data_IF_251352705187
#
_entry.id   IF_251352705187
#
_cell.length_a   1.000
_cell.length_b   1.000
_cell.length_c   1.000
_cell.angle_alpha   90.00
_cell.angle_beta   90.00
_cell.angle_gamma   90.00
#
_symmetry.space_group_name_H-M   'P 1'
#
loop_
_entity.id
_entity.type
_entity.pdbx_description
1 polymer ?
#
# COMPACT_ATOMS: atom_id res chain seq x y z
N UNK A 1 -16.62 -9.94 11.55
CA UNK A 1 -16.35 -8.64 11.77
C UNK A 1 -14.86 -7.97 11.40
N UNK A 2 -14.96 -8.15 9.90
CA UNK A 2 -13.48 -8.05 9.64
C UNK A 2 -13.07 -6.69 8.45
N UNK A 3 -14.36 -5.87 8.30
CA UNK A 3 -14.32 -4.55 7.49
C UNK A 3 -14.17 -3.22 7.00
N UNK A 4 -13.81 -3.44 8.68
CA UNK A 4 -13.51 -1.84 9.34
C UNK A 4 -11.75 -1.88 9.13
N UNK A 5 -10.81 -2.57 9.01
CA UNK A 5 -9.01 -2.58 9.18
C UNK A 5 -9.28 -1.49 7.99
N UNK A 6 -8.67 -0.26 8.31
CA UNK A 6 -7.59 0.72 7.58
C UNK A 6 -6.79 -0.08 6.14
N UNK A 7 -6.18 -0.64 6.87
CA UNK A 7 -5.14 -1.33 6.18
C UNK A 7 -5.79 -2.59 5.14
N UNK A 8 -6.83 -3.13 5.46
CA UNK A 8 -7.76 -4.44 4.87
C UNK A 8 -8.37 -2.99 3.58
N UNK A 9 -8.77 -1.98 3.71
CA UNK A 9 -9.66 -0.97 2.85
C UNK A 9 -8.43 -0.42 1.87
N UNK A 10 -7.84 -0.03 2.21
CA UNK A 10 -6.34 0.45 1.56
C UNK A 10 -5.84 -0.36 0.59
N UNK A 11 -5.38 -2.02 0.81
CA UNK A 11 -5.26 -3.20 -0.34
C UNK A 11 -6.65 -3.38 -1.12
N UNK A 12 -7.63 -3.26 -0.79
CA UNK A 12 -8.87 -3.72 -1.20
C UNK A 12 -8.84 -2.23 -2.49
N UNK A 13 -8.75 -1.25 -2.37
CA UNK A 13 -8.29 -0.19 -3.05
C UNK A 13 -8.10 0.13 -4.11
N UNK A 14 -6.60 -0.21 -3.87
CA UNK A 14 -4.94 -0.50 -4.65
C UNK A 14 -5.59 -1.79 -5.92
N UNK A 15 -6.31 -3.05 -5.43
CA UNK A 15 -6.64 -3.69 -6.30
C UNK A 15 -7.37 -3.47 -7.48
N UNK A 16 -8.82 -2.99 -6.92
CA UNK A 16 -10.24 -2.34 -7.02
C UNK A 16 -9.46 -1.26 -8.56
N UNK A 17 -8.42 -0.56 -8.31
CA UNK A 17 -8.08 0.70 -9.47
C UNK A 17 -6.92 -0.09 -10.31
N UNK A 18 -6.54 -0.70 -9.83
CA UNK A 18 -5.67 -1.64 -10.76
C UNK A 18 -6.93 -2.54 -11.66
N UNK A 19 -7.70 -2.91 -11.21
CA UNK A 19 -8.82 -3.63 -12.05
C UNK A 19 -9.58 -2.47 -13.05
N UNK A 20 -9.82 -1.54 -12.68
CA UNK A 20 -10.45 -0.85 -13.15
C UNK A 20 -9.41 -0.33 -14.28
N UNK A 21 -8.26 -0.02 -13.87
CA UNK A 21 -7.17 0.51 -15.31
C UNK A 21 -6.62 -1.33 -16.20
N UNK A 22 -7.44 -1.97 -15.78
CA UNK A 22 -7.07 -3.24 -16.72
C UNK A 22 -5.79 -3.84 -16.78
N UNK A 23 -5.61 -3.48 -15.33
CA UNK A 23 -3.89 -4.41 -14.74
C UNK A 23 -5.00 -5.69 -13.99
N UNK A 24 -4.72 -6.78 -14.72
CA UNK A 24 -4.57 -7.90 -14.20
C UNK A 24 -3.60 -8.34 -13.25
N UNK A 25 -3.58 -8.68 -11.93
CA UNK A 25 -2.93 -8.94 -11.21
C UNK A 25 -3.36 -10.50 -10.75
N UNK A 26 -2.07 -11.29 -11.02
CA UNK A 26 -2.06 -12.51 -10.59
C UNK A 26 -2.27 -12.86 -9.33
N UNK A 27 -3.15 -13.71 -8.48
CA UNK A 27 -3.53 -14.12 -7.21
C UNK A 27 -1.87 -13.75 -6.09
N UNK A 28 -0.88 -14.51 -6.62
CA UNK A 28 0.40 -14.40 -6.27
C UNK A 28 1.07 -13.51 -6.02
N UNK A 29 0.29 -12.23 -6.89
CA UNK A 29 1.35 -11.01 -6.39
C UNK A 29 0.05 -9.63 -5.71
N UNK A 30 -0.90 -9.80 -5.24
CA UNK A 30 -2.04 -9.55 -4.57
C UNK A 30 -1.16 -10.09 -2.95
N UNK A 31 -1.22 -11.44 -3.07
CA UNK A 31 -0.58 -12.16 -2.02
C UNK A 31 0.66 -11.10 -1.18
N UNK A 32 1.20 -11.30 -2.61
CA UNK A 32 2.76 -10.56 -2.23
C UNK A 32 2.88 -9.30 -1.75
N UNK A 33 1.78 -8.63 -2.64
CA UNK A 33 1.87 -6.88 -2.26
C UNK A 33 0.62 -6.68 -0.91
N UNK A 34 -0.16 -7.82 -0.64
CA UNK A 34 -0.84 -7.58 0.64
C UNK A 34 0.35 -7.58 1.86
N UNK A 35 1.23 -8.59 2.05
CA UNK A 35 2.20 -8.97 3.01
C UNK A 35 2.88 -7.93 2.70
N UNK A 36 3.87 -7.00 1.87
CA UNK A 36 4.37 -5.71 1.78
C UNK A 36 3.95 -4.92 2.44
N UNK A 37 2.73 -4.63 2.32
CA UNK A 37 1.83 -3.34 3.01
C UNK A 37 1.39 -3.92 4.32
N UNK A 38 1.22 -5.14 4.67
CA UNK A 38 1.51 -5.28 6.06
C UNK A 38 2.28 -5.41 6.91
N UNK A 39 3.67 -6.04 6.62
CA UNK A 39 4.96 -5.61 6.91
C UNK A 39 5.35 -4.52 7.31
N UNK A 40 4.84 -3.61 6.42
CA UNK A 40 5.40 -2.18 6.42
C UNK A 40 4.39 -1.10 7.29
N UNK A 41 3.29 -1.44 7.09
CA UNK A 41 2.46 -0.60 8.17
C UNK A 41 2.59 -1.13 9.75
N UNK A 42 2.93 -2.47 9.74
CA UNK A 42 3.14 -2.97 11.02
C UNK A 42 4.13 -1.80 12.26
N UNK A 43 5.39 -1.77 11.22
CA UNK A 43 6.54 -0.94 11.42
C UNK A 43 6.19 0.45 11.54
N UNK A 44 5.05 1.15 11.26
CA UNK A 44 5.11 2.37 11.55
C UNK A 44 3.57 2.80 12.23
N UNK A 45 3.63 4.31 13.09
CA UNK A 45 3.21 4.56 13.84
C UNK A 45 2.24 5.76 13.01
N UNK A 46 1.51 4.97 12.24
CA UNK A 46 0.43 5.66 11.32
C UNK A 46 -0.44 5.88 11.55
N UNK A 47 -1.91 6.96 11.37
CA UNK A 47 -3.10 7.18 11.67
C UNK A 47 -3.40 6.11 10.36
N UNK A 48 -4.71 6.35 10.71
CA UNK A 48 -5.83 4.65 10.34
C UNK A 48 -6.22 5.40 8.73
N UNK A 49 -6.04 6.87 8.68
CA UNK A 49 -6.17 7.79 7.41
C UNK A 49 -4.31 6.90 6.72
N UNK A 50 -3.85 6.98 7.47
CA UNK A 50 -2.26 7.03 6.46
C UNK A 50 -1.83 6.13 6.57
N UNK A 51 -2.58 4.86 7.42
CA UNK A 51 -2.37 3.11 6.86
C UNK A 51 -3.16 2.65 5.76
N UNK A 52 -4.31 3.27 5.88
CA UNK A 52 -5.44 3.18 4.31
C UNK A 52 -4.55 4.02 3.18
N UNK A 53 -4.04 4.72 2.77
CA UNK A 53 -3.42 5.74 2.14
C UNK A 53 -1.90 4.48 1.60
N UNK A 54 -1.48 4.30 2.76
CA UNK A 54 0.12 4.00 2.30
C UNK A 54 -0.20 2.22 1.73
N UNK A 55 -1.08 1.58 2.28
CA UNK A 55 -1.58 0.33 1.90
C UNK A 55 -1.78 0.41 -0.01
N UNK A 56 -2.78 1.17 -0.34
CA UNK A 56 -3.91 1.59 -1.73
C UNK A 56 -1.82 1.40 -2.25
N UNK A 57 -1.01 2.75 -2.18
CA UNK A 57 0.60 3.11 -2.93
C UNK A 57 0.92 1.44 -2.74
N UNK A 58 1.50 0.31 -2.15
CA UNK A 58 2.27 -0.26 -1.95
C UNK A 58 1.83 -0.94 -2.64
N UNK A 59 0.45 -1.47 -2.66
CA UNK A 59 0.12 -2.49 -3.37
C UNK A 59 -0.20 -2.24 -4.94
N UNK A 60 -0.35 -0.44 -5.38
CA UNK A 60 -0.63 -0.66 -6.39
C UNK A 60 1.15 -0.63 -7.25
N UNK A 61 1.90 -0.32 -6.49
CA UNK A 61 3.28 -0.07 -6.88
C UNK A 61 3.96 -1.30 -7.05
N UNK A 62 3.64 -2.15 -6.22
CA UNK A 62 4.81 -3.46 -6.23
C UNK A 62 3.74 -3.91 -7.62
N UNK A 63 2.36 -4.21 -7.60
CA UNK A 63 1.51 -5.07 -8.72
C UNK A 63 2.19 -4.36 -10.08
N UNK A 64 1.93 -3.19 -10.47
CA UNK A 64 2.72 -2.46 -11.49
C UNK A 64 3.89 -2.84 -11.84
N UNK A 65 5.12 -3.17 -10.91
CA UNK A 65 6.40 -3.38 -11.13
C UNK A 65 6.79 -4.18 -11.58
N UNK A 66 5.53 -5.70 -10.87
CA UNK A 66 5.78 -7.35 -11.47
C UNK A 66 4.98 -7.93 -12.77
N UNK A 67 3.96 -6.67 -13.35
CA UNK A 67 3.37 -6.67 -14.00
C UNK A 67 4.19 -6.16 -15.20
N UNK A 68 5.27 -5.16 -14.84
CA UNK A 68 6.50 -3.99 -16.02
C UNK A 68 7.23 -5.11 -16.17
N UNK A 69 7.98 -6.65 -15.00
CA UNK A 69 8.85 -7.41 -15.54
C UNK A 69 10.39 -6.87 -14.51
N UNK A 70 10.24 -5.72 -13.41
CA UNK A 70 10.82 -4.37 -12.59
C UNK A 70 10.97 -5.40 -11.74
N UNK A 71 10.62 -7.18 -11.29
CA UNK A 71 10.97 -7.03 -10.03
C UNK A 71 9.56 -6.70 -9.11
N UNK A 72 9.22 -7.42 -7.70
CA UNK A 72 8.36 -6.42 -6.91
C UNK A 72 9.10 -5.75 -5.98
N UNK A 73 8.73 -4.77 -5.63
CA UNK A 73 9.51 -3.65 -4.67
C UNK A 73 10.28 -4.78 -3.56
N UNK A 74 11.44 -3.80 -3.19
CA UNK A 74 11.94 -4.63 -1.67
C UNK A 74 11.69 -3.53 -0.75
N UNK A 75 11.78 -4.39 0.75
CA UNK A 75 11.15 -3.39 1.85
C UNK A 75 12.46 -2.23 1.74
N UNK A 76 13.35 -1.74 1.81
CA UNK A 76 14.31 -1.04 1.70
C UNK A 76 13.87 -0.03 0.37
N UNK A 77 12.87 -0.21 -0.49
CA UNK A 77 12.58 0.59 -1.83
C UNK A 77 11.08 0.99 -0.99
N UNK A 78 10.46 0.70 -0.43
CA UNK A 78 9.19 1.17 0.74
C UNK A 78 9.62 1.69 1.39
N UNK A 79 10.39 1.74 2.18
CA UNK A 79 10.88 2.35 3.36
C UNK A 79 11.55 3.70 2.63
N UNK A 80 11.91 3.56 1.51
CA UNK A 80 12.91 4.78 0.84
C UNK A 80 11.28 5.86 0.62
N UNK A 81 10.59 5.12 -0.06
CA UNK A 81 9.48 5.80 -1.00
C UNK A 81 8.28 6.18 0.31
N UNK A 82 8.61 6.03 1.43
CA UNK A 82 7.37 5.98 2.97
C UNK A 82 8.51 7.64 3.46
N UNK A 83 9.76 7.50 3.38
CA UNK A 83 10.28 8.65 4.40
C UNK A 83 10.18 10.16 3.18
N UNK A 84 10.15 9.49 1.96
CA UNK A 84 9.76 10.78 0.83
C UNK A 84 8.02 11.22 0.87
N UNK A 85 7.85 10.33 1.14
CA UNK A 85 6.05 10.42 0.95
C UNK A 85 5.90 10.93 2.04
N UNK A 86 6.38 10.71 3.46
CA UNK A 86 5.60 11.29 4.64
C UNK A 86 5.38 12.33 5.18
N UNK A 87 6.32 13.44 4.42
CA UNK A 87 6.12 14.88 4.51
C UNK A 87 4.84 15.59 3.51
N UNK A 88 4.72 14.91 2.65
CA UNK A 88 3.18 14.82 1.77
C UNK A 88 1.97 14.58 2.36
N UNK A 89 2.09 13.66 2.71
CA UNK A 89 0.99 13.48 3.55
C UNK A 89 1.25 13.31 5.28
N UNK A 90 1.90 14.40 5.77
CA UNK A 90 1.78 15.10 6.78
C UNK A 90 0.78 15.45 7.31
N UNK A 91 -0.54 16.07 6.72
CA UNK A 91 -1.88 16.13 7.40
C UNK A 91 -2.82 15.04 7.66
N UNK A 92 -2.36 13.91 6.93
CA UNK A 92 -2.43 12.71 7.94
C UNK A 92 -2.25 11.74 8.54
N UNK A 93 -0.81 12.54 9.00
CA UNK A 93 -0.38 12.30 10.38
C UNK A 93 -0.46 13.04 11.74
N UNK A 94 -1.60 14.24 11.46
CA UNK A 94 -1.83 15.25 12.38
C UNK A 94 -3.89 15.22 12.13
N UNK A 95 -4.34 14.31 11.41
CA UNK A 95 -5.77 14.27 11.34
C UNK A 95 -6.86 13.77 12.40
N UNK A 96 -6.01 13.27 13.71
CA UNK A 96 -6.50 12.92 15.03
C UNK A 96 -6.56 14.17 15.99
N UNK A 97 -5.94 15.48 16.15
CA UNK A 97 -6.19 16.81 16.25
C UNK A 97 -7.33 17.31 16.45
#
# INVERSE_FOLDING_TARGET
MARDDPLTRGIAMGVARLERYGVVAELNDVELATRQAVDVIARLDVPSRGAELLAEHIVIATIMRVVNNEGPLTADEIDAYLAAAGPFFNSFWHDDL
#
